data_IF_520354378266
#
_entry.id   IF_520354378266
#
_cell.length_a   1.000
_cell.length_b   1.000
_cell.length_c   1.000
_cell.angle_alpha   90.00
_cell.angle_beta   90.00
_cell.angle_gamma   90.00
#
_symmetry.space_group_name_H-M   'P 1'
#
loop_
_entity.id
_entity.type
_entity.pdbx_description
1 polymer ?
#
# COMPACT_ATOMS: atom_id res chain seq x y z
N UNK A 1 7.03 40.45 -11.30
CA UNK A 1 8.20 39.55 -11.69
C UNK A 1 8.93 39.47 -12.63
N UNK A 2 9.24 40.46 -13.43
CA UNK A 2 9.62 40.59 -14.50
C UNK A 2 11.25 41.19 -14.82
N UNK A 3 12.00 40.87 -13.84
CA UNK A 3 13.11 41.58 -13.80
C UNK A 3 14.49 40.66 -13.62
N UNK A 4 14.62 39.43 -13.99
CA UNK A 4 15.82 38.22 -13.96
C UNK A 4 16.06 37.76 -15.21
N UNK A 5 15.58 37.79 -16.00
CA UNK A 5 15.45 37.17 -17.69
C UNK A 5 16.83 37.81 -18.70
N UNK A 6 16.92 39.14 -18.32
CA UNK A 6 18.07 40.08 -18.77
C UNK A 6 19.03 40.03 -18.13
N UNK A 7 19.86 39.29 -17.71
CA UNK A 7 21.28 38.77 -17.71
C UNK A 7 21.72 38.21 -17.70
N UNK A 8 21.10 36.89 -18.53
CA UNK A 8 22.12 35.66 -18.91
C UNK A 8 22.21 35.84 -20.81
N UNK A 9 21.73 36.82 -21.29
CA UNK A 9 22.25 36.94 -22.90
C UNK A 9 23.15 38.02 -23.38
N UNK A 10 23.95 38.34 -22.37
CA UNK A 10 25.47 39.22 -22.63
C UNK A 10 27.05 39.10 -22.32
N UNK A 11 26.85 37.43 -22.18
CA UNK A 11 28.35 37.24 -22.22
C UNK A 11 28.51 35.88 -22.97
N UNK A 12 28.19 35.65 -24.02
CA UNK A 12 28.23 34.69 -25.06
C UNK A 12 29.16 35.62 -26.19
N UNK A 13 29.86 36.39 -26.44
CA UNK A 13 30.35 37.52 -27.66
C UNK A 13 31.67 38.28 -27.01
N UNK A 14 32.63 36.81 -27.04
CA UNK A 14 33.96 37.29 -27.44
C UNK A 14 34.89 36.11 -27.36
N UNK A 15 35.16 35.40 -28.58
CA UNK A 15 36.57 34.71 -28.75
C UNK A 15 36.58 34.07 -30.14
N UNK A 16 36.69 35.01 -31.44
CA UNK A 16 36.57 34.58 -33.00
C UNK A 16 37.88 35.67 -33.03
N UNK A 17 39.28 34.52 -32.43
CA UNK A 17 40.50 35.19 -33.13
C UNK A 17 41.38 34.02 -33.36
N UNK A 18 41.02 32.97 -34.53
CA UNK A 18 42.44 32.50 -35.65
C UNK A 18 43.11 31.69 -35.08
N UNK A 19 42.74 30.30 -35.47
CA UNK A 19 44.02 29.37 -36.04
C UNK A 19 43.28 28.64 -36.96
N UNK A 20 43.94 28.17 -38.64
CA UNK A 20 43.50 27.83 -39.55
C UNK A 20 44.08 26.39 -39.36
N UNK A 21 43.55 25.11 -38.98
CA UNK A 21 43.57 23.77 -39.05
C UNK A 21 42.71 23.05 -39.87
N UNK A 22 43.80 22.00 -40.24
CA UNK A 22 42.47 21.52 -41.76
C UNK A 22 41.56 20.90 -40.92
N UNK A 23 40.57 21.05 -42.01
CA UNK A 23 39.61 20.15 -41.91
C UNK A 23 39.41 18.71 -41.99
N UNK A 24 39.25 18.74 -40.92
CA UNK A 24 38.49 17.34 -40.04
C UNK A 24 37.39 17.15 -40.41
N UNK A 25 36.27 16.05 -41.09
CA UNK A 25 35.47 16.00 -41.41
C UNK A 25 34.87 15.26 -40.30
N UNK A 26 33.52 16.09 -39.46
CA UNK A 26 33.23 16.06 -38.59
C UNK A 26 32.20 14.35 -38.91
N UNK A 27 32.39 13.27 -37.86
CA UNK A 27 31.38 12.01 -38.28
C UNK A 27 30.14 12.58 -38.54
N UNK A 28 29.52 11.91 -39.56
CA UNK A 28 28.36 12.37 -39.84
C UNK A 28 27.46 11.58 -39.01
N UNK A 29 26.70 12.27 -37.65
CA UNK A 29 25.92 11.14 -36.87
C UNK A 29 24.44 11.55 -37.07
N UNK A 30 24.27 11.96 -38.50
CA UNK A 30 23.09 12.32 -38.42
C UNK A 30 21.68 11.06 -38.69
N UNK A 31 22.30 10.28 -39.40
CA UNK A 31 21.66 8.79 -39.08
C UNK A 31 21.55 7.83 -37.90
N UNK A 32 22.52 7.99 -36.93
CA UNK A 32 23.11 7.75 -35.15
C UNK A 32 21.13 9.13 -34.33
N UNK A 33 21.49 9.98 -34.85
CA UNK A 33 20.39 11.00 -34.82
C UNK A 33 19.22 10.83 -34.70
N UNK A 34 18.66 10.49 -36.23
CA UNK A 34 17.68 9.18 -36.54
C UNK A 34 17.21 8.71 -35.69
N UNK A 35 17.63 7.88 -35.59
CA UNK A 35 17.91 6.32 -35.04
C UNK A 35 17.09 6.29 -33.76
N UNK A 36 18.16 7.42 -33.09
CA UNK A 36 17.62 7.97 -31.68
C UNK A 36 16.32 8.44 -31.45
N UNK A 37 16.26 8.94 -32.15
CA UNK A 37 14.66 10.11 -31.93
C UNK A 37 13.80 9.07 -32.76
N UNK A 38 13.81 8.27 -33.50
CA UNK A 38 12.71 7.01 -34.11
C UNK A 38 12.38 6.34 -32.43
N UNK A 39 13.35 5.87 -31.56
CA UNK A 39 13.76 5.14 -30.75
C UNK A 39 12.86 6.05 -29.31
N UNK A 40 13.38 7.17 -29.16
CA UNK A 40 12.15 8.33 -28.30
C UNK A 40 11.11 8.09 -28.68
N UNK A 41 10.50 8.32 -29.95
CA UNK A 41 9.08 8.41 -30.12
C UNK A 41 8.18 6.65 -29.88
N UNK A 42 9.19 5.46 -30.15
CA UNK A 42 8.95 4.30 -29.94
C UNK A 42 8.62 3.96 -28.38
N UNK A 43 9.61 4.85 -27.48
CA UNK A 43 9.51 4.92 -25.64
C UNK A 43 8.21 5.77 -25.37
N UNK A 44 8.40 6.77 -25.47
CA UNK A 44 7.09 7.65 -25.61
C UNK A 44 5.99 6.84 -25.81
N UNK A 45 5.54 6.26 -26.79
CA UNK A 45 4.40 5.16 -27.38
C UNK A 45 3.96 4.12 -26.49
N UNK A 46 5.13 3.63 -26.23
CA UNK A 46 5.06 2.31 -24.95
C UNK A 46 4.86 3.25 -23.82
N UNK A 47 5.46 3.97 -23.25
CA UNK A 47 5.31 4.66 -21.65
C UNK A 47 3.33 4.95 -21.76
N UNK A 48 2.99 5.87 -23.13
CA UNK A 48 1.60 6.00 -22.97
C UNK A 48 1.09 5.19 -22.93
N UNK A 49 1.09 3.55 -23.39
CA UNK A 49 0.61 2.80 -23.30
C UNK A 49 0.35 1.86 -22.21
N UNK A 50 1.64 2.05 -21.46
CA UNK A 50 1.77 1.26 -20.13
C UNK A 50 1.19 2.21 -19.25
N UNK A 51 1.15 3.26 -19.39
CA UNK A 51 0.18 4.11 -18.33
C UNK A 51 -1.07 3.92 -18.50
N UNK A 52 -1.83 4.34 -19.86
CA UNK A 52 -3.22 3.61 -20.20
C UNK A 52 -3.61 2.48 -19.33
N UNK A 53 -2.86 1.46 -19.56
CA UNK A 53 -3.38 0.10 -18.75
C UNK A 53 -3.14 0.10 -18.09
N UNK A 54 -1.81 1.11 -16.59
CA UNK A 54 -2.30 1.14 -15.32
C UNK A 54 -3.28 1.92 -14.33
N UNK A 55 -4.03 2.66 -15.98
CA UNK A 55 -5.51 3.65 -15.27
C UNK A 55 -6.26 2.52 -15.87
N UNK A 56 -6.79 1.83 -16.50
CA UNK A 56 -7.79 0.69 -16.87
C UNK A 56 -7.74 -0.59 -15.63
N UNK A 57 -6.26 -0.49 -15.31
CA UNK A 57 -6.43 -1.37 -14.32
C UNK A 57 -6.64 -1.15 -13.27
N UNK A 58 -6.01 0.50 -12.57
CA UNK A 58 -6.24 1.07 -11.49
C UNK A 58 -7.95 1.18 -11.38
N UNK A 59 -8.69 1.40 -12.42
CA UNK A 59 -10.16 1.78 -12.19
C UNK A 59 -10.75 0.25 -12.43
N UNK A 60 -10.14 -0.82 -12.91
CA UNK A 60 -10.80 -2.03 -13.03
C UNK A 60 -10.76 -2.31 -11.47
N UNK A 61 -9.52 -2.45 -10.66
CA UNK A 61 -9.63 -2.53 -9.39
C UNK A 61 -10.41 -1.55 -8.28
N UNK A 62 -10.48 -0.60 -8.88
CA UNK A 62 -11.30 0.58 -7.91
C UNK A 62 -12.66 0.21 -8.41
N UNK A 63 -12.89 -0.60 -9.68
CA UNK A 63 -14.75 -1.48 -9.70
C UNK A 63 -15.02 -2.39 -9.02
N UNK A 64 -13.83 -3.47 -9.27
CA UNK A 64 -13.82 -4.58 -8.43
C UNK A 64 -13.82 -4.80 -7.05
N UNK A 65 -13.14 -3.86 -6.41
CA UNK A 65 -13.59 -3.56 -4.92
C UNK A 65 -14.39 -2.97 -4.16
N UNK A 66 -15.63 -2.36 -5.55
CA UNK A 66 -16.87 -2.42 -4.99
C UNK A 66 -17.86 -2.96 -5.67
N UNK A 67 -17.03 -4.13 -5.60
CA UNK A 67 -18.25 -5.15 -6.54
C UNK A 67 -18.43 -6.65 -5.97
N UNK A 68 -17.37 -6.67 -4.67
CA UNK A 68 -17.65 -7.59 -3.69
C UNK A 68 -19.00 -7.88 -2.51
N UNK A 69 -19.97 -7.75 -2.86
CA UNK A 69 -20.75 -7.40 -2.36
C UNK A 69 -21.13 -8.63 -1.13
N UNK A 70 -20.13 -8.55 0.03
CA UNK A 70 -20.35 -9.36 0.63
C UNK A 70 -21.24 -8.32 1.91
N UNK A 71 -21.81 -8.64 2.28
CA UNK A 71 -22.70 -8.08 3.95
C UNK A 71 -21.30 -7.27 4.81
N UNK A 72 -21.53 -6.05 5.45
CA UNK A 72 -20.51 -5.96 6.54
C UNK A 72 -21.36 -6.28 7.76
N UNK A 73 -20.13 -6.91 8.24
CA UNK A 73 -20.52 -7.84 9.46
C UNK A 73 -20.16 -6.58 10.69
N UNK A 74 -20.82 -7.36 11.85
CA UNK A 74 -21.11 -6.07 12.72
C UNK A 74 -19.57 -7.12 13.76
N UNK A 75 -19.39 -6.24 14.57
CA UNK A 75 -18.50 -7.00 15.81
C UNK A 75 -19.38 -8.14 16.75
N UNK A 76 -18.41 -9.15 16.86
CA UNK A 76 -18.96 -10.44 17.05
C UNK A 76 -19.43 -11.55 15.76
N UNK A 77 -19.75 -11.16 15.01
CA UNK A 77 -20.39 -12.13 13.74
C UNK A 77 -19.43 -13.04 13.40
N UNK A 78 -19.60 -13.79 12.91
CA UNK A 78 -18.75 -14.88 12.59
C UNK A 78 -18.67 -14.67 10.88
N UNK A 79 -17.32 -14.82 10.11
CA UNK A 79 -17.25 -15.01 8.90
C UNK A 79 -15.87 -15.57 8.16
N UNK A 80 -16.70 -16.32 6.84
CA UNK A 80 -15.88 -17.07 6.43
C UNK A 80 -15.23 -16.52 5.18
N UNK A 81 -13.34 -17.27 5.03
CA UNK A 81 -12.95 -16.70 4.18
C UNK A 81 -11.72 -17.76 4.19
N UNK A 82 -12.43 -18.72 2.92
CA UNK A 82 -11.36 -19.98 2.18
C UNK A 82 -11.34 -21.32 3.70
N UNK A 83 -10.55 -20.99 3.77
CA UNK A 83 -10.09 -22.19 5.48
C UNK A 83 -10.08 -21.53 6.31
N UNK A 84 -10.17 -19.94 6.58
CA UNK A 84 -10.71 -19.15 7.76
C UNK A 84 -11.61 -19.28 8.02
N UNK A 85 -12.31 -19.30 9.30
CA UNK A 85 -13.24 -18.41 10.18
C UNK A 85 -12.78 -17.19 11.09
N UNK A 86 -13.62 -16.18 11.02
CA UNK A 86 -12.89 -14.74 11.67
C UNK A 86 -14.41 -14.31 12.29
N UNK A 87 -14.10 -13.98 13.70
CA UNK A 87 -14.73 -12.91 14.53
C UNK A 87 -14.04 -11.83 15.00
N UNK A 88 -14.23 -10.94 14.73
CA UNK A 88 -14.10 -9.39 15.57
C UNK A 88 -14.60 -9.21 16.28
N UNK A 89 -14.15 -9.14 17.97
CA UNK A 89 -14.95 -9.20 19.38
C UNK A 89 -14.60 -7.94 19.86
N UNK A 90 -13.57 -6.83 19.56
CA UNK A 90 -13.65 -5.37 19.65
C UNK A 90 -12.18 -4.65 18.91
N UNK A 91 -13.13 -3.40 18.89
CA UNK A 91 -11.62 -2.46 18.80
C UNK A 91 -11.68 -1.22 19.01
N UNK A 92 -10.60 -1.14 20.12
CA UNK A 92 -10.11 0.10 20.21
C UNK A 92 -9.09 1.00 19.89
N UNK A 93 -9.01 2.62 19.94
CA UNK A 93 -8.44 3.57 19.59
C UNK A 93 -7.59 3.81 20.57
N UNK A 94 -5.94 3.65 20.90
CA UNK A 94 -5.56 4.42 21.27
C UNK A 94 -3.97 4.55 21.32
N UNK A 95 -3.64 5.40 22.33
CA UNK A 95 -2.19 5.67 22.19
C UNK A 95 -0.89 4.63 22.31
N UNK A 96 -1.10 3.64 22.31
CA UNK A 96 0.15 2.36 22.55
C UNK A 96 -0.73 1.33 22.53
N UNK A 97 0.22 0.14 22.38
CA UNK A 97 -0.08 -0.99 22.66
C UNK A 97 1.04 -1.89 23.37
N UNK A 98 0.77 -2.16 24.84
CA UNK A 98 1.52 -2.71 26.23
C UNK A 98 1.81 -3.86 25.79
N UNK A 99 3.17 -4.77 25.72
CA UNK A 99 2.81 -5.92 26.33
C UNK A 99 2.78 -6.17 27.54
N UNK A 100 3.60 -5.75 28.52
CA UNK A 100 3.49 -5.33 29.86
C UNK A 100 3.91 -3.87 30.53
N UNK A 101 4.22 -3.46 31.61
CA UNK A 101 4.72 -2.48 32.22
C UNK A 101 6.19 -1.63 31.48
N UNK A 102 6.48 -2.54 30.96
CA UNK A 102 8.27 -2.05 30.86
C UNK A 102 8.17 -2.21 29.13
N UNK A 103 7.62 -2.94 28.71
CA UNK A 103 7.29 -2.81 27.02
C UNK A 103 6.14 -2.83 26.16
N UNK A 104 6.19 -2.44 25.09
CA UNK A 104 4.75 -1.83 24.64
C UNK A 104 5.38 -1.11 23.12
N UNK A 105 4.43 -0.48 22.12
CA UNK A 105 4.65 0.03 21.03
C UNK A 105 3.82 1.13 21.32
N UNK A 106 4.12 2.23 20.61
CA UNK A 106 3.35 3.65 20.67
C UNK A 106 3.63 4.05 18.84
N UNK A 107 2.47 4.57 18.21
CA UNK A 107 2.64 4.83 16.84
C UNK A 107 3.77 6.63 16.90
N UNK A 108 3.59 6.62 15.42
CA UNK A 108 4.64 7.65 15.02
C UNK A 108 3.64 8.66 15.47
N UNK A 109 4.91 9.81 15.30
CA UNK A 109 4.18 10.99 16.14
C UNK A 109 2.58 11.45 15.39
N UNK A 110 1.64 11.89 15.82
CA UNK A 110 0.47 12.51 15.17
C UNK A 110 -0.73 11.52 14.64
N UNK A 111 -0.12 10.34 15.14
CA UNK A 111 -0.90 8.94 15.28
C UNK A 111 -1.17 8.26 16.20
N UNK A 112 -2.22 7.08 15.87
CA UNK A 112 -2.83 6.32 17.13
C UNK A 112 -2.85 4.90 16.51
N UNK A 113 -2.96 4.21 17.71
CA UNK A 113 -3.07 2.62 16.64
C UNK A 113 -5.01 2.28 16.58
N UNK A 114 -4.97 2.27 15.94
CA UNK A 114 -6.53 1.43 16.12
C UNK A 114 -6.23 -0.48 16.25
N UNK A 115 -6.54 -1.25 17.39
CA UNK A 115 -6.27 -2.37 17.99
C UNK A 115 -7.81 -2.97 17.78
N UNK A 116 -7.08 -4.03 17.31
CA UNK A 116 -8.54 -4.54 16.87
C UNK A 116 -8.59 -6.30 17.25
N UNK A 117 -9.22 -6.74 18.28
CA UNK A 117 -9.20 -7.95 18.96
C UNK A 117 -10.12 -9.34 18.07
N UNK A 118 -9.64 -10.12 16.91
CA UNK A 118 -9.33 -11.16 16.75
C UNK A 118 -9.48 -12.09 16.61
N UNK A 119 -10.32 -13.08 16.56
CA UNK A 119 -10.70 -14.68 17.25
C UNK A 119 -10.44 -15.52 15.51
N UNK A 120 -9.27 -15.91 15.25
CA UNK A 120 -9.33 -16.62 13.76
C UNK A 120 -9.29 -18.44 14.09
N UNK A 121 -9.95 -19.39 13.57
CA UNK A 121 -9.98 -20.94 12.94
C UNK A 121 -9.43 -21.47 11.68
N UNK A 122 -8.74 -22.14 11.51
CA UNK A 122 -8.04 -22.86 10.62
C UNK A 122 -8.74 -24.08 10.55
N UNK A 123 -9.56 -24.16 9.35
CA UNK A 123 -10.38 -24.96 9.15
C UNK A 123 -9.80 -25.62 7.75
N UNK A 124 -8.29 -25.74 7.23
CA UNK A 124 -7.71 -26.24 6.61
C UNK A 124 -7.22 -27.29 6.72
N UNK A 125 -6.38 -27.91 6.51
CA UNK A 125 -5.70 -29.44 6.67
C UNK A 125 -4.39 -29.15 6.87
N UNK A 126 -3.58 -27.97 6.51
CA UNK A 126 -2.39 -27.92 6.37
C UNK A 126 -2.15 -26.81 8.05
N UNK A 127 -1.21 -26.74 9.08
CA UNK A 127 -1.06 -25.48 9.53
C UNK A 127 -1.10 -24.34 8.79
N UNK A 128 -1.03 -22.64 9.43
CA UNK A 128 -1.23 -21.79 8.01
C UNK A 128 -0.70 -20.75 8.66
N UNK A 129 -0.42 -19.24 8.57
CA UNK A 129 -0.11 -18.57 9.30
C UNK A 129 -1.15 -17.47 8.50
N UNK A 130 -2.05 -16.68 10.28
CA UNK A 130 -2.61 -15.98 9.71
C UNK A 130 -1.67 -14.78 9.27
N UNK A 131 -1.61 -13.73 8.52
CA UNK A 131 -1.35 -12.37 8.11
C UNK A 131 0.01 -12.41 7.74
N UNK A 132 0.65 -13.65 7.32
CA UNK A 132 1.96 -13.50 6.86
C UNK A 132 2.77 -12.63 6.59
N UNK A 133 3.86 -12.00 7.10
CA UNK A 133 4.89 -11.19 6.82
C UNK A 133 5.26 -11.02 5.24
N UNK A 134 5.75 -12.07 4.59
CA UNK A 134 5.96 -12.22 3.09
C UNK A 134 4.37 -12.69 2.40
N UNK A 135 3.37 -11.90 2.28
CA UNK A 135 2.08 -12.96 1.75
C UNK A 135 2.59 -12.64 0.11
N UNK A 136 1.78 -14.01 -0.17
CA UNK A 136 1.99 -13.94 -1.97
C UNK A 136 0.37 -14.61 -2.28
N UNK A 137 -0.12 -13.73 -3.07
CA UNK A 137 -1.15 -14.58 -3.93
C UNK A 137 -2.18 -14.29 -3.00
N UNK A 138 -2.36 -15.36 -2.63
CA UNK A 138 -3.88 -15.93 -1.70
C UNK A 138 -3.75 -15.83 -0.50
N UNK A 139 -2.50 -15.56 -0.07
CA UNK A 139 -2.24 -15.19 1.32
C UNK A 139 -3.20 -14.49 2.07
N UNK A 140 -3.64 -14.59 3.38
CA UNK A 140 -4.19 -13.27 4.22
C UNK A 140 -3.67 -12.43 4.18
N UNK A 141 -4.74 -10.97 4.35
CA UNK A 141 -4.06 -9.71 4.58
C UNK A 141 -4.99 -8.52 5.13
N UNK A 142 -4.86 -7.88 5.34
CA UNK A 142 -5.38 -7.27 6.61
C UNK A 142 -5.36 -5.86 6.46
N UNK A 143 -6.45 -4.93 6.13
CA UNK A 143 -6.82 -3.47 6.22
C UNK A 143 -7.75 -2.85 6.77
N UNK A 144 -7.49 -1.56 6.88
CA UNK A 144 -8.81 -0.78 7.84
C UNK A 144 -9.04 0.56 6.64
N UNK A 145 -10.20 0.63 5.99
CA UNK A 145 -10.60 2.10 5.11
C UNK A 145 -11.07 2.37 6.09
N UNK A 146 -11.01 4.02 5.50
CA UNK A 146 -11.65 5.39 5.92
C UNK A 146 -12.25 5.54 4.88
N UNK A 147 -13.64 5.86 5.01
CA UNK A 147 -14.56 7.31 3.69
C UNK A 147 -14.15 6.11 2.66
N UNK A 148 -13.73 4.97 2.50
CA UNK A 148 -13.82 3.69 1.20
C UNK A 148 -12.64 3.96 0.65
N UNK A 149 -11.91 5.44 0.66
CA UNK A 149 -10.74 5.79 -0.02
C UNK A 149 -9.45 5.09 0.56
N UNK A 150 -9.03 5.60 2.25
CA UNK A 150 -7.93 5.88 2.59
C UNK A 150 -7.58 4.26 3.43
N UNK A 151 -6.62 4.03 3.06
CA UNK A 151 -6.38 2.54 3.10
C UNK A 151 -5.06 2.24 4.31
N UNK A 152 -5.02 1.44 5.17
CA UNK A 152 -4.34 1.55 6.45
C UNK A 152 -3.76 0.16 6.35
N UNK A 153 -2.57 -0.03 6.56
CA UNK A 153 -2.35 -1.96 5.87
C UNK A 153 -1.89 -1.95 7.85
N UNK A 154 -2.02 -3.24 7.56
CA UNK A 154 -1.80 -4.04 9.26
C UNK A 154 -0.23 -3.54 9.61
N UNK A 155 -0.34 -3.22 10.89
CA UNK A 155 1.24 -2.70 11.78
C UNK A 155 1.75 -4.34 12.23
N UNK A 156 3.12 -4.55 12.04
CA UNK A 156 3.62 -5.54 12.59
C UNK A 156 4.04 -5.48 14.22
N UNK A 157 3.97 -5.76 15.01
CA UNK A 157 4.11 -5.46 16.45
C UNK A 157 5.20 -6.56 16.77
N UNK A 158 6.45 -6.24 16.19
CA UNK A 158 7.44 -7.46 16.54
C UNK A 158 7.61 -7.57 18.04
N UNK A 159 7.51 -9.20 18.06
CA UNK A 159 7.81 -9.60 19.70
C UNK A 159 6.61 -9.44 21.06
N UNK A 160 5.34 -8.80 20.15
CA UNK A 160 4.35 -8.78 20.71
C UNK A 160 3.36 -10.06 21.01
N UNK A 161 3.34 -10.59 21.92
CA UNK A 161 2.81 -12.07 22.23
C UNK A 161 1.20 -12.36 21.90
N UNK A 162 0.54 -11.17 21.46
CA UNK A 162 -0.76 -11.22 21.14
C UNK A 162 -1.29 -11.17 19.96
N UNK A 163 -0.17 -10.96 19.16
CA UNK A 163 0.12 -10.39 17.32
C UNK A 163 -0.90 -11.62 17.01
N UNK A 164 -1.78 -11.09 15.95
CA UNK A 164 -2.23 -12.53 15.44
C UNK A 164 -1.29 -12.43 13.65
N UNK A 165 -0.43 -11.22 13.62
CA UNK A 165 0.54 -11.08 12.36
C UNK A 165 1.54 -12.06 12.69
N UNK A 166 1.47 -12.79 11.28
CA UNK A 166 2.71 -13.81 11.31
C UNK A 166 2.45 -14.77 11.98
N UNK A 167 1.21 -15.45 12.72
CA UNK A 167 1.06 -16.35 13.63
C UNK A 167 0.24 -17.56 13.29
N UNK A 168 1.39 -18.55 13.03
CA UNK A 168 0.64 -19.76 12.64
C UNK A 168 -0.13 -20.46 13.47
N UNK A 169 -1.27 -21.19 12.58
CA UNK A 169 -2.55 -22.04 13.43
C UNK A 169 -2.48 -23.22 12.77
N UNK A 170 -2.72 -24.05 13.51
CA UNK A 170 -2.96 -25.41 13.24
C UNK A 170 -4.38 -25.32 12.87
N UNK A 171 -4.41 -26.95 12.10
CA UNK A 171 -5.25 -27.24 11.54
C UNK A 171 -6.15 -27.39 12.34
N UNK A 172 -7.81 -27.43 12.57
CA UNK A 172 -9.00 -27.25 13.48
C UNK A 172 -8.30 -26.81 15.04
N UNK A 173 -7.86 -25.33 14.70
CA UNK A 173 -7.25 -24.70 15.92
C UNK A 173 -7.81 -23.52 15.42
N UNK A 174 -7.95 -23.02 17.34
CA UNK A 174 -8.60 -21.03 17.10
C UNK A 174 -7.42 -20.75 17.84
N UNK A 175 -7.16 -19.43 17.08
CA UNK A 175 -5.95 -18.38 18.01
C UNK A 175 -6.53 -17.20 17.97
N UNK A 176 -6.62 -16.36 19.60
CA UNK A 176 -6.97 -15.19 19.53
C UNK A 176 -6.09 -14.34 19.92
N UNK A 177 -6.03 -12.88 19.30
CA UNK A 177 -5.20 -11.98 19.51
C UNK A 177 -5.42 -11.17 18.62
N UNK A 178 -4.54 -9.85 18.38
CA UNK A 178 -4.81 -8.48 18.04
C UNK A 178 -3.90 -7.95 16.54
N UNK A 179 -4.95 -7.30 15.53
CA UNK A 179 -4.57 -7.05 14.34
C UNK A 179 -4.35 -5.53 14.77
N UNK A 180 -2.93 -4.92 14.59
CA UNK A 180 -3.14 -3.44 14.57
C UNK A 180 -2.76 -2.70 13.56
N UNK A 181 -3.35 -1.31 13.24
CA UNK A 181 -3.66 -0.67 12.18
C UNK A 181 -2.92 0.73 12.58
N UNK A 182 -1.56 1.54 12.36
CA UNK A 182 -1.29 2.98 12.69
C UNK A 182 -2.41 4.05 12.08
N UNK A 183 -3.11 4.94 11.98
CA UNK A 183 -3.80 5.73 11.25
C UNK A 183 -3.79 7.17 12.57
N UNK A 184 -3.74 8.35 11.32
CA UNK A 184 -3.64 9.56 11.77
C UNK A 184 -4.54 9.89 12.67
N UNK A 185 -4.04 10.74 13.26
CA UNK A 185 -4.59 11.58 15.01
C UNK A 185 -6.01 12.39 14.08
N UNK A 186 -6.15 13.23 12.87
CA UNK A 186 -7.27 13.13 12.80
C UNK A 186 -8.61 12.09 11.66
N UNK A 187 -7.81 10.90 11.51
CA UNK A 187 -8.71 9.74 11.04
C UNK A 187 -9.43 9.23 12.83
N UNK A 188 -8.15 8.74 13.95
CA UNK A 188 -8.84 8.57 15.41
C UNK A 188 -9.77 9.48 15.64
N UNK A 189 -9.65 10.74 15.64
CA UNK A 189 -10.91 11.67 16.38
C UNK A 189 -11.72 11.70 15.35
N UNK A 190 -12.04 11.10 13.98
CA UNK A 190 -13.01 11.44 13.52
C UNK A 190 -14.57 10.88 13.74
N UNK A 191 -15.36 11.14 13.30
CA UNK A 191 -17.14 9.99 13.88
C UNK A 191 -17.00 8.98 12.79
N UNK A 192 -16.30 9.26 11.73
CA UNK A 192 -16.59 8.42 10.01
C UNK A 192 -16.51 7.07 10.33
N UNK A 193 -17.13 6.09 9.84
CA UNK A 193 -16.96 4.75 9.48
C UNK A 193 -15.36 4.15 8.99
N UNK A 194 -15.15 3.19 10.15
CA UNK A 194 -13.64 2.42 10.09
C UNK A 194 -14.30 0.72 9.46
N UNK A 195 -14.37 0.58 8.54
CA UNK A 195 -14.17 -0.63 7.87
C UNK A 195 -12.73 -1.57 7.93
N UNK A 196 -12.49 -2.76 8.52
CA UNK A 196 -11.62 -3.70 8.54
C UNK A 196 -11.88 -4.40 7.12
N UNK A 197 -11.18 -4.64 6.32
CA UNK A 197 -11.04 -5.86 5.34
C UNK A 197 -10.26 -6.93 5.47
N UNK A 198 -10.35 -7.72 5.53
CA UNK A 198 -9.65 -9.46 5.46
C UNK A 198 -9.87 -9.54 4.03
N UNK A 199 -8.71 -9.69 3.59
CA UNK A 199 -8.56 -10.59 2.40
C UNK A 199 -7.63 -11.66 1.93
N UNK A 200 -8.08 -12.85 1.13
CA UNK A 200 -7.62 -13.60 0.46
C UNK A 200 -7.38 -14.03 -1.16
N UNK A 201 -6.47 -13.87 -1.73
CA UNK A 201 -6.71 -13.89 -3.28
C UNK A 201 -8.14 -12.66 -3.68
N UNK A 202 -9.13 -13.12 -4.40
CA UNK A 202 -10.23 -12.45 -4.87
C UNK A 202 -11.25 -12.18 -3.59
N UNK A 203 -11.02 -12.92 -2.64
CA UNK A 203 -12.34 -12.91 -1.24
C UNK A 203 -11.55 -11.81 -0.46
N UNK A 204 -12.95 -11.74 0.00
CA UNK A 204 -13.12 -10.73 1.34
C UNK A 204 -14.01 -11.51 2.05
N UNK A 205 -13.69 -10.46 3.71
CA UNK A 205 -14.62 -10.33 4.92
C UNK A 205 -14.26 -8.73 5.23
N UNK A 206 -15.82 -8.23 5.31
CA UNK A 206 -15.65 -6.82 5.81
C UNK A 206 -16.22 -6.55 7.22
N UNK A 207 -16.10 -5.88 8.05
CA UNK A 207 -15.90 -5.94 9.69
C UNK A 207 -16.12 -3.97 9.93
N UNK A 208 -17.73 -3.86 10.16
CA UNK A 208 -17.85 -2.63 10.77
C UNK A 208 -17.02 -2.45 12.08
N UNK A 209 -16.08 -2.00 12.47
CA UNK A 209 -15.27 -1.44 13.58
C UNK A 209 -15.15 -0.03 14.46
N UNK A 210 -15.69 1.03 13.50
CA UNK A 210 -16.28 2.02 13.97
C UNK A 210 -17.79 2.61 13.30
#
# INVERSE_FOLDING_TARGET
MKKNILLVLTLLAIVLSGCAAPAATAPDNSAELESLTARVDELEKENSNLKAQLEATTEAETTEAASASGSVLAIGEEGTLKDWSVVVTNAEITDSIKENDYYGFSPEEGNKYIAIDVTVSNNGKNAANFLPSFGMGDDVSAKVLYQGDYEFSATNLLGYSKSLYDTSVNPLSTKSGIVAFEIPDAVASADEELILVISTGKDNLQFKVR
#
